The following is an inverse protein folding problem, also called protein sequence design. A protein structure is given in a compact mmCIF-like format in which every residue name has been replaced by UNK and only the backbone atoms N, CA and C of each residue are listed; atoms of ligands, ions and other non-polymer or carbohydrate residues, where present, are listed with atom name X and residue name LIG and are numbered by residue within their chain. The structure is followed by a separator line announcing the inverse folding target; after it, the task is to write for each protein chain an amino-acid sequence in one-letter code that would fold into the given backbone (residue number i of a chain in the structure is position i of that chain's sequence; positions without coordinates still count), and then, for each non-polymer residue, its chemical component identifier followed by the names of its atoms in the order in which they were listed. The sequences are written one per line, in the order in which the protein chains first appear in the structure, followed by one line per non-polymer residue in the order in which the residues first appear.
data_IF_218366698576
#
_entry.id   IF_218366698576
#
_cell.length_a   1.000
_cell.length_b   1.000
_cell.length_c   1.000
_cell.angle_alpha   90.00
_cell.angle_beta   90.00
_cell.angle_gamma   90.00
#
_symmetry.space_group_name_H-M   'P 1'
#
loop_
_entity.id
_entity.type
_entity.pdbx_description
1 polymer ?
#
# COMPACT_ATOMS: atom_id res chain seq x y z
N UNK A 1 -1.84 10.56 9.31
CA UNK A 1 -2.21 9.91 8.40
C UNK A 1 -2.61 10.53 7.36
N UNK A 2 -2.76 9.95 6.18
CA UNK A 2 -3.35 10.55 4.72
C UNK A 2 -4.83 10.90 4.49
N UNK A 3 -5.29 11.41 4.11
CA UNK A 3 -6.52 12.10 3.89
C UNK A 3 -7.05 11.17 3.32
N UNK A 4 -6.13 10.66 2.63
CA UNK A 4 -6.43 9.41 1.40
C UNK A 4 -7.04 8.02 1.76
N UNK A 5 -6.50 7.74 3.07
CA UNK A 5 -6.35 6.05 3.67
C UNK A 5 -7.48 6.81 4.23
N UNK A 6 -7.95 7.22 4.87
CA UNK A 6 -8.87 7.90 5.78
C UNK A 6 -10.41 7.91 5.04
N UNK A 7 -10.26 8.46 4.08
CA UNK A 7 -11.46 7.97 2.87
C UNK A 7 -11.31 7.04 2.14
N UNK A 8 -10.61 6.17 1.81
CA UNK A 8 -10.54 4.50 1.16
C UNK A 8 -11.32 4.20 2.53
N UNK A 9 -11.08 4.01 3.70
CA UNK A 9 -11.33 3.61 4.99
C UNK A 9 -12.92 3.58 5.04
N UNK A 10 -13.63 4.82 4.74
CA UNK A 10 -14.85 5.43 5.19
C UNK A 10 -15.60 4.55 3.78
N UNK A 11 -14.71 4.04 2.75
CA UNK A 11 -15.67 3.49 1.66
C UNK A 11 -15.43 2.40 1.88
N UNK A 12 -14.58 1.74 2.33
CA UNK A 12 -14.61 0.09 3.02
C UNK A 12 -15.86 0.05 3.82
N UNK A 13 -15.66 0.80 4.58
CA UNK A 13 -16.69 0.69 5.43
C UNK A 13 -17.89 0.47 5.29
N UNK A 14 -18.51 1.61 4.00
CA UNK A 14 -19.77 1.61 3.63
C UNK A 14 -19.98 0.37 2.40
N UNK A 15 -18.92 -0.14 2.05
CA UNK A 15 -18.93 -1.57 1.23
C UNK A 15 -19.03 -2.48 1.61
N UNK A 16 -18.15 -2.90 2.42
CA UNK A 16 -17.69 -4.33 3.32
C UNK A 16 -18.87 -5.44 3.42
N UNK A 17 -20.29 -4.59 3.76
CA UNK A 17 -21.52 -5.40 4.08
C UNK A 17 -22.20 -6.26 3.09
N UNK A 18 -21.50 -5.28 1.67
CA UNK A 18 -22.45 -5.24 0.69
C UNK A 18 -21.56 -6.34 -0.48
N UNK A 19 -20.45 -6.78 -0.49
CA UNK A 19 -19.33 -7.09 -1.39
C UNK A 19 -19.86 -8.85 -0.93
N UNK A 20 -20.01 -9.06 -2.26
CA UNK A 20 -20.01 -10.96 -2.45
C UNK A 20 -18.52 -11.70 -2.07
N UNK A 21 -18.77 -13.03 -2.19
CA UNK A 21 -17.69 -13.71 -1.50
C UNK A 21 -16.40 -13.75 -2.42
N UNK A 22 -16.75 -13.42 -3.29
CA UNK A 22 -15.46 -12.92 -4.95
C UNK A 22 -15.03 -11.82 -4.55
N UNK A 23 -15.35 -11.26 -4.43
CA UNK A 23 -14.81 -9.66 -4.20
C UNK A 23 -14.50 -9.50 -3.27
N UNK A 24 -14.61 -10.33 -2.28
CA UNK A 24 -14.00 -10.10 -0.76
C UNK A 24 -12.31 -10.92 -1.01
N UNK A 25 -12.56 -11.94 -1.72
CA UNK A 25 -11.27 -12.59 -2.08
C UNK A 25 -10.77 -11.52 -3.14
N UNK A 26 -10.95 -11.14 -3.68
CA UNK A 26 -10.13 -10.33 -4.79
C UNK A 26 -9.20 -8.98 -3.99
N UNK A 27 -10.27 -8.62 -3.06
CA UNK A 27 -9.72 -7.38 -1.89
C UNK A 27 -8.77 -8.17 -0.97
N UNK A 28 -8.95 -9.20 -0.80
CA UNK A 28 -8.10 -10.07 0.22
C UNK A 28 -7.05 -10.35 -0.24
N UNK A 29 -6.77 -10.55 -1.61
CA UNK A 29 -5.29 -10.81 -2.40
C UNK A 29 -4.45 -9.85 -3.25
N UNK A 30 -5.30 -8.64 -2.50
CA UNK A 30 -4.16 -7.14 -2.56
C UNK A 30 -3.12 -6.84 -1.98
N UNK A 31 -2.45 -8.32 -1.21
CA UNK A 31 -1.51 -7.99 -0.22
C UNK A 31 -0.45 -8.41 -0.97
N UNK A 32 -0.53 -9.67 -2.30
CA UNK A 32 0.79 -9.58 -3.04
C UNK A 32 0.51 -8.40 -3.78
N UNK A 33 -0.14 -8.03 -4.71
CA UNK A 33 -0.26 -6.06 -4.91
C UNK A 33 0.79 -5.53 -4.28
N UNK A 34 0.41 -5.14 -3.27
CA UNK A 34 0.84 -4.24 -2.02
C UNK A 34 2.51 -4.69 -1.68
N UNK A 35 2.72 -5.56 -1.69
CA UNK A 35 3.93 -6.41 -1.57
C UNK A 35 5.06 -6.43 -2.77
N UNK A 36 4.27 -6.25 -3.93
CA UNK A 36 4.65 -5.96 -5.80
C UNK A 36 5.28 -4.60 -5.29
N UNK A 37 4.32 -3.75 -5.00
CA UNK A 37 4.80 -2.45 -5.18
C UNK A 37 5.93 -2.21 -3.94
N UNK A 38 5.85 -2.39 -2.95
CA UNK A 38 6.84 -2.68 -2.15
C UNK A 38 8.20 -2.38 -2.40
N UNK A 39 8.37 -3.71 -3.20
CA UNK A 39 9.97 -3.91 -3.67
C UNK A 39 9.89 -2.80 -4.92
N UNK A 40 9.20 -2.61 -5.87
CA UNK A 40 9.50 -1.67 -6.98
C UNK A 40 9.72 -0.53 -5.67
N UNK A 41 9.22 0.06 -5.18
CA UNK A 41 9.43 1.21 -3.98
C UNK A 41 10.39 1.13 -3.33
N UNK A 42 11.13 0.01 -2.94
CA UNK A 42 12.96 -0.65 -2.79
C UNK A 42 13.62 0.04 -3.79
N UNK A 43 13.49 -0.76 -4.60
CA UNK A 43 14.40 -0.19 -5.71
C UNK A 43 14.76 0.92 -6.13
N UNK A 44 13.78 1.67 -6.64
CA UNK A 44 13.56 3.31 -6.99
C UNK A 44 14.60 3.98 -5.76
N UNK A 45 13.95 3.54 -4.47
CA UNK A 45 14.57 4.62 -3.30
C UNK A 45 15.83 4.35 -3.35
N UNK A 46 16.58 2.75 -3.65
CA UNK A 46 18.00 2.99 -3.77
C UNK A 46 18.42 3.81 -4.86
N UNK A 47 18.05 3.11 -5.93
CA UNK A 47 18.46 4.46 -7.51
C UNK A 47 18.49 5.68 -7.16
N UNK A 48 17.24 6.19 -6.35
CA UNK A 48 17.52 7.88 -5.92
C UNK A 48 18.60 7.75 -5.02
N UNK A 49 19.31 7.52 -3.94
CA UNK A 49 20.15 7.51 -3.41
C UNK A 49 21.41 7.54 -4.05
N UNK A 50 21.57 6.82 -5.27
CA UNK A 50 22.85 6.35 -5.33
C UNK A 50 22.80 8.15 -6.55
N UNK A 51 21.90 9.03 -7.08
CA UNK A 51 21.78 9.99 -7.43
C UNK A 51 22.41 11.13 -6.87
N UNK A 52 21.38 11.14 -5.29
CA UNK A 52 21.57 11.70 -4.41
C UNK A 52 23.40 11.50 -4.28
N UNK A 53 24.20 10.70 -3.99
CA UNK A 53 25.19 10.18 -3.85
C UNK A 53 26.29 10.70 -5.12
N UNK A 54 25.41 10.99 -6.40
CA UNK A 54 26.46 11.31 -7.42
C UNK A 54 26.35 12.53 -7.32
N UNK A 55 25.42 13.32 -6.95
CA UNK A 55 25.65 14.97 -6.90
C UNK A 55 26.97 15.21 -5.83
N UNK A 56 26.99 14.58 -4.83
CA UNK A 56 28.20 15.21 -4.19
C UNK A 56 29.68 14.81 -4.67
N UNK A 57 29.73 14.01 -5.84
CA UNK A 57 30.89 13.69 -6.45
C UNK A 57 32.01 14.65 -6.16
N UNK A 58 33.15 14.97 -5.63
CA UNK A 58 33.97 16.33 -6.10
C UNK A 58 34.47 16.50 -8.10
N UNK A 59 34.26 17.27 -8.45
CA UNK A 59 34.86 17.41 -9.88
C UNK A 59 34.29 16.69 -11.39
N UNK A 60 33.38 16.26 -10.34
CA UNK A 60 31.68 15.93 -11.60
C UNK A 60 30.41 15.54 -10.96
N UNK A 61 29.90 16.82 -10.65
CA UNK A 61 28.60 16.92 -10.06
C UNK A 61 27.43 16.29 -10.98
N UNK A 62 26.66 15.14 -11.09
CA UNK A 62 25.83 14.92 -12.06
C UNK A 62 24.77 15.70 -12.52
N UNK A 63 24.24 16.76 -11.24
CA UNK A 63 23.09 17.55 -11.07
C UNK A 63 22.09 17.31 -11.05
N UNK A 64 21.45 16.08 -10.50
CA UNK A 64 20.24 15.62 -10.38
C UNK A 64 19.53 16.25 -9.48
N UNK A 65 19.81 17.01 -8.36
CA UNK A 65 19.12 17.99 -7.30
C UNK A 65 19.67 19.02 -7.43
N UNK A 66 19.30 20.07 -8.44
CA UNK A 66 19.47 21.12 -7.91
C UNK A 66 19.10 22.26 -7.82
N UNK A 67 17.61 21.80 -6.55
CA UNK A 67 16.88 23.13 -6.21
C UNK A 67 16.99 22.27 -4.70
N UNK A 68 16.69 22.99 -3.44
CA UNK A 68 16.76 22.11 -2.51
C UNK A 68 15.01 21.68 -2.16
N UNK A 69 14.38 21.77 -3.41
CA UNK A 69 12.87 21.45 -3.15
C UNK A 69 12.98 19.98 -4.26
N UNK A 70 13.97 19.76 -4.52
CA UNK A 70 14.00 18.16 -5.37
C UNK A 70 13.66 17.51 -4.48
N UNK A 71 14.53 17.16 -3.75
CA UNK A 71 14.92 15.90 -2.56
C UNK A 71 13.59 15.87 -1.68
N UNK A 72 13.24 17.19 -1.21
CA UNK A 72 11.55 17.22 -0.39
C UNK A 72 10.49 16.88 -0.85
N UNK A 73 10.29 17.00 -2.14
CA UNK A 73 9.41 16.89 -2.88
C UNK A 73 9.35 15.56 -3.40
N UNK A 74 10.06 14.55 -3.59
CA UNK A 74 10.52 13.22 -3.73
C UNK A 74 10.18 12.83 -2.55
N UNK A 75 10.95 12.90 -1.64
CA UNK A 75 10.63 12.33 -0.14
C UNK A 75 9.02 12.57 0.30
N UNK A 76 8.28 13.95 0.14
CA UNK A 76 6.87 13.34 0.10
C UNK A 76 6.42 12.62 -0.52
N UNK A 77 6.47 12.34 -1.56
CA UNK A 77 6.23 11.29 -3.11
C UNK A 77 6.25 10.26 -2.55
N UNK A 78 7.51 9.73 -2.20
CA UNK A 78 7.79 8.40 -1.13
C UNK A 78 6.80 8.18 -0.32
N UNK A 79 6.90 9.20 0.43
CA UNK A 79 5.66 8.90 1.47
C UNK A 79 4.63 8.21 1.19
N UNK A 80 3.98 9.07 0.31
CA UNK A 80 2.57 9.37 -0.21
C UNK A 80 2.88 7.55 -1.04
N UNK A 81 3.25 7.47 -1.27
CA UNK A 81 3.59 5.75 -2.05
C UNK A 81 3.35 4.94 -0.68
N UNK A 82 3.82 5.03 0.29
CA UNK A 82 4.27 3.57 1.81
C UNK A 82 3.07 4.21 2.00
N UNK A 83 2.37 5.35 2.11
CA UNK A 83 0.81 5.45 2.85
C UNK A 83 -0.16 4.57 2.42
N UNK A 84 -0.08 4.39 0.67
CA UNK A 84 -0.79 3.55 -0.50
C UNK A 84 -0.33 1.87 0.03
N UNK A 85 0.81 1.95 -0.11
CA UNK A 85 0.95 0.48 -0.34
C UNK A 85 0.60 -0.03 1.22
N UNK A 86 0.58 0.58 2.40
CA UNK A 86 0.06 0.09 3.48
C UNK A 86 -1.33 0.21 3.77
N UNK A 87 -2.40 1.18 2.96
CA UNK A 87 -3.72 1.04 2.64
C UNK A 87 -4.01 -0.24 2.14
N UNK A 88 -3.47 -0.89 1.24
CA UNK A 88 -3.83 -1.77 0.22
C UNK A 88 -3.54 -3.22 1.09
N UNK A 89 -2.37 -3.06 2.41
CA UNK A 89 -2.19 -4.50 3.42
C UNK A 89 -3.47 -4.65 4.10
N UNK A 90 -4.24 -3.19 4.78
CA UNK A 90 -4.75 -2.63 6.03
C UNK A 90 -6.19 -3.58 5.02
N UNK A 91 -6.87 -3.15 3.91
CA UNK A 91 -8.28 -3.46 3.59
C UNK A 91 -8.19 -5.24 3.17
N UNK A 92 -7.11 -5.70 2.49
CA UNK A 92 -6.32 -7.22 2.17
C UNK A 92 -6.49 -8.00 3.61
N UNK A 93 -5.93 -7.72 4.58
CA UNK A 93 -5.83 -7.97 5.91
C UNK A 93 -7.50 -7.87 6.62
N UNK A 94 -8.10 -6.94 6.60
CA UNK A 94 -9.42 -6.66 6.88
C UNK A 94 -10.58 -7.73 6.09
N UNK A 95 -10.52 -7.63 4.51
CA UNK A 95 -10.93 -8.37 3.58
C UNK A 95 -10.75 -10.00 4.10
N UNK A 96 -9.88 -10.45 4.26
CA UNK A 96 -9.10 -11.59 4.78
C UNK A 96 -10.08 -12.46 5.90
N UNK A 97 -9.97 -11.44 7.25
CA UNK A 97 -10.65 -11.42 8.46
C UNK A 97 -12.05 -11.97 8.72
N UNK A 98 -12.77 -10.86 7.49
CA UNK A 98 -14.20 -11.06 7.09
C UNK A 98 -14.54 -12.73 6.63
N UNK A 99 -13.70 -12.87 5.41
CA UNK A 99 -13.36 -14.36 4.78
C UNK A 99 -13.76 -15.09 5.58
N UNK A 100 -12.56 -15.74 6.51
CA UNK A 100 -12.59 -16.49 7.59
C UNK A 100 -13.95 -16.34 8.75
N UNK A 101 -14.74 -14.96 8.94
CA UNK A 101 -15.54 -15.07 10.21
C UNK A 101 -16.79 -15.34 9.43
N UNK A 102 -16.96 -15.26 8.40
CA UNK A 102 -18.19 -15.97 7.30
C UNK A 102 -18.04 -17.60 7.24
N UNK A 103 -16.81 -17.87 6.74
CA UNK A 103 -16.77 -19.28 6.81
C UNK A 103 -17.06 -20.09 8.36
N UNK A 104 -16.50 -19.37 9.31
CA UNK A 104 -16.56 -20.29 10.48
C UNK A 104 -18.08 -20.28 10.71
N UNK A 105 -18.84 -19.07 10.63
CA UNK A 105 -20.40 -18.62 10.84
C UNK A 105 -21.08 -19.83 9.96
N UNK A 106 -20.76 -20.16 9.31
CA UNK A 106 -21.70 -21.34 8.09
C UNK A 106 -21.30 -22.68 8.45
N UNK A 107 -19.63 -23.03 8.75
CA UNK A 107 -19.47 -24.41 9.78
C UNK A 107 -20.74 -24.28 10.83
N UNK A 108 -20.79 -23.60 11.55
CA UNK A 108 -20.99 -23.46 12.83
C UNK A 108 -22.28 -23.62 12.53
N UNK A 109 -23.37 -23.30 11.19
CA UNK A 109 -24.61 -23.47 11.45
C UNK A 109 -25.03 -25.14 10.69
N UNK A 110 -24.16 -25.37 9.78
CA UNK A 110 -24.10 -26.76 9.06
C UNK A 110 -23.92 -27.81 10.25
N UNK A 111 -23.27 -27.67 11.31
CA UNK A 111 -22.83 -28.73 12.32
C UNK A 111 -24.21 -28.86 13.16
N UNK A 112 -24.94 -27.51 13.47
CA UNK A 112 -26.70 -27.66 14.19
C UNK A 112 -27.51 -27.92 13.43
N UNK A 113 -27.25 -28.53 12.37
CA UNK A 113 -28.30 -28.72 11.60
C UNK A 113 -28.12 -30.55 11.35
#
# INVERSE_FOLDING_TARGET
MSKDFDTLTMLWEKAADHLDEGELKDIANLDEHASFLAGNLSDIVEDIGCMVMADDRPGNKAGNFTNADDVSTLLFSISKQIDYINGLFRLSAEAGYRLRESETKAANKGAKS
#
